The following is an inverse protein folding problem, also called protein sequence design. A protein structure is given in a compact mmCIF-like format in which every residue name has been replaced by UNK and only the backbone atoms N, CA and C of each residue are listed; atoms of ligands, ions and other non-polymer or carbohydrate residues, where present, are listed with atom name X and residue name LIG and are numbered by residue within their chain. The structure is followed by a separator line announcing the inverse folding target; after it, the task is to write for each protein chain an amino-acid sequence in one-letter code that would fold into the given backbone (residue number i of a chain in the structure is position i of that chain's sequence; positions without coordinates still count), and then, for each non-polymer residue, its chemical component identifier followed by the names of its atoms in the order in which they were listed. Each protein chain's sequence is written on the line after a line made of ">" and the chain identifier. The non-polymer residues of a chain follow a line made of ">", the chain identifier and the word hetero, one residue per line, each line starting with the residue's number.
data_IF_915275248566
#
_entry.id   IF_915275248566
#
_cell.length_a   1.000
_cell.length_b   1.000
_cell.length_c   1.000
_cell.angle_alpha   90.00
_cell.angle_beta   90.00
_cell.angle_gamma   90.00
#
_symmetry.space_group_name_H-M   'P 1'
#
loop_
_entity.id
_entity.type
_entity.pdbx_description
1 polymer ?
#
# COMPACT_ATOMS: atom_id res chain seq x y z
N UNK A 1 -11.56 50.31 -36.25
CA UNK A 1 -12.60 49.66 -35.39
C UNK A 1 -13.18 48.48 -35.47
N UNK A 2 -13.31 47.80 -34.34
CA UNK A 2 -13.50 46.36 -34.01
C UNK A 2 -12.64 44.97 -34.45
N UNK A 3 -12.86 43.92 -34.30
CA UNK A 3 -12.30 43.39 -32.79
C UNK A 3 -11.57 42.35 -32.99
N UNK A 4 -11.03 41.69 -32.14
CA UNK A 4 -10.25 40.34 -31.90
C UNK A 4 -11.04 39.53 -31.02
N UNK A 5 -11.13 38.37 -31.50
CA UNK A 5 -11.67 37.55 -30.50
C UNK A 5 -10.74 35.56 -30.49
N UNK A 6 -9.80 35.95 -29.87
CA UNK A 6 -9.40 35.01 -29.23
C UNK A 6 -9.69 34.25 -27.44
N UNK A 7 -10.41 32.79 -27.80
CA UNK A 7 -11.01 32.38 -26.70
C UNK A 7 -9.81 31.86 -25.73
N UNK A 8 -9.63 32.66 -24.77
CA UNK A 8 -8.99 31.75 -23.34
C UNK A 8 -9.43 30.49 -23.01
N UNK A 9 -9.68 29.51 -22.81
CA UNK A 9 -9.85 29.01 -22.17
C UNK A 9 -9.19 28.99 -20.69
N UNK A 10 -9.34 29.47 -19.82
CA UNK A 10 -8.26 29.52 -18.63
C UNK A 10 -9.07 28.20 -18.12
N UNK A 11 -8.30 27.14 -17.56
CA UNK A 11 -8.31 25.89 -17.04
C UNK A 11 -8.06 26.60 -16.12
N UNK A 12 -9.01 26.33 -14.91
CA UNK A 12 -8.47 26.91 -13.68
C UNK A 12 -7.58 25.44 -13.18
N UNK A 13 -6.34 26.07 -12.83
CA UNK A 13 -5.49 25.37 -11.66
C UNK A 13 -6.38 25.85 -10.34
N UNK A 14 -6.50 24.67 -10.14
CA UNK A 14 -7.03 24.83 -8.15
C UNK A 14 -5.57 25.32 -7.43
N UNK A 15 -5.40 26.06 -7.65
CA UNK A 15 -3.98 26.01 -6.49
C UNK A 15 -4.53 25.28 -5.02
N UNK A 16 -4.00 24.88 -5.19
CA UNK A 16 -3.92 23.33 -3.61
C UNK A 16 -3.62 24.68 -2.43
N UNK A 17 -5.12 24.65 -1.69
CA UNK A 17 -5.78 25.16 -0.85
C UNK A 17 -4.09 25.32 0.35
N UNK A 18 -3.89 26.45 0.52
CA UNK A 18 -2.34 26.06 1.84
C UNK A 18 -3.32 25.78 3.04
N UNK A 19 -3.58 24.85 3.41
CA UNK A 19 -4.33 23.98 4.67
C UNK A 19 -3.09 23.81 5.08
N UNK A 20 -3.34 23.86 6.74
CA UNK A 20 -1.99 24.11 7.54
C UNK A 20 -2.19 22.42 7.53
N UNK A 21 -1.61 21.52 7.82
CA UNK A 21 -1.84 20.25 8.06
C UNK A 21 -2.80 19.76 9.57
N UNK A 22 -3.38 19.13 9.35
CA UNK A 22 -4.49 18.76 10.22
C UNK A 22 -3.54 17.86 11.97
N UNK A 23 -2.07 17.25 10.84
CA UNK A 23 -1.13 16.61 11.91
C UNK A 23 -0.64 17.41 12.64
N UNK A 24 -0.97 17.35 13.74
CA UNK A 24 0.44 17.64 14.83
C UNK A 24 1.11 16.56 14.82
N UNK A 25 2.51 17.21 14.86
CA UNK A 25 3.75 16.47 15.19
C UNK A 25 4.29 16.82 16.26
N UNK A 26 4.23 15.60 17.52
CA UNK A 26 4.95 15.88 18.94
C UNK A 26 6.15 15.12 18.95
N UNK A 27 7.48 15.64 19.16
CA UNK A 27 8.68 15.57 19.44
C UNK A 27 8.70 15.36 21.02
N UNK A 28 8.73 14.22 21.62
CA UNK A 28 8.98 14.25 22.95
C UNK A 28 10.56 14.19 23.26
N UNK A 29 11.33 13.75 22.46
CA UNK A 29 12.84 13.85 22.64
C UNK A 29 13.74 14.52 21.49
N UNK A 30 14.59 15.28 21.75
CA UNK A 30 14.95 16.37 20.46
C UNK A 30 15.85 15.98 19.57
N UNK A 31 16.49 14.61 19.87
CA UNK A 31 17.03 13.56 19.01
C UNK A 31 16.31 13.52 17.54
N UNK A 32 14.50 13.35 17.62
CA UNK A 32 13.50 13.15 16.58
C UNK A 32 13.63 14.72 15.50
N UNK A 33 14.05 15.57 15.89
CA UNK A 33 14.30 16.58 15.12
C UNK A 33 15.46 16.67 14.26
N UNK A 34 16.50 16.08 14.21
CA UNK A 34 17.81 15.29 13.59
C UNK A 34 17.51 14.69 12.72
N UNK A 35 16.02 13.78 12.05
CA UNK A 35 15.48 13.04 11.41
C UNK A 35 14.51 13.56 10.79
N UNK A 36 14.15 14.39 10.82
CA UNK A 36 13.08 14.71 10.10
C UNK A 36 13.32 16.65 9.37
N UNK A 37 13.27 16.71 7.82
CA UNK A 37 13.49 18.21 7.90
C UNK A 37 12.98 19.32 8.68
N UNK A 38 12.76 20.40 8.76
CA UNK A 38 12.66 21.37 9.99
C UNK A 38 11.28 22.21 9.02
N UNK A 39 11.12 21.83 8.27
CA UNK A 39 9.92 22.70 7.14
C UNK A 39 8.86 21.20 6.97
N UNK A 40 9.54 20.41 7.11
CA UNK A 40 8.42 19.05 7.13
C UNK A 40 6.93 19.11 7.32
N UNK A 41 6.26 18.79 7.00
CA UNK A 41 4.60 18.78 7.15
C UNK A 41 4.13 17.29 6.91
N UNK A 42 3.31 16.80 7.96
CA UNK A 42 2.97 15.37 7.55
C UNK A 42 1.29 16.15 6.65
N UNK A 43 1.49 15.15 5.86
CA UNK A 43 -0.08 15.39 5.09
C UNK A 43 -1.01 13.80 5.00
N UNK A 44 -2.05 14.54 5.19
CA UNK A 44 -3.30 13.54 5.09
C UNK A 44 -3.50 12.88 3.60
N UNK A 45 -3.09 12.24 3.05
CA UNK A 45 -3.22 11.93 1.53
C UNK A 45 -4.73 11.16 0.98
N UNK A 46 -5.25 10.70 2.18
CA UNK A 46 -6.87 10.11 2.01
C UNK A 46 -7.41 9.60 3.58
N UNK A 47 -8.61 9.85 3.92
CA UNK A 47 -9.00 9.43 4.59
C UNK A 47 -10.47 8.63 4.44
N UNK A 48 -10.03 7.63 3.28
CA UNK A 48 -11.44 7.34 3.43
C UNK A 48 -10.99 5.68 3.11
N UNK A 49 -10.03 5.33 2.94
CA UNK A 49 -9.67 3.51 3.13
C UNK A 49 -10.56 3.45 4.88
N UNK A 50 -10.96 2.16 4.42
CA UNK A 50 -11.29 1.19 5.29
C UNK A 50 -10.49 0.70 6.29
N UNK A 51 -9.05 0.07 5.68
CA UNK A 51 -8.48 -0.42 6.88
C UNK A 51 -7.24 -0.51 6.07
N UNK A 52 -6.57 0.99 6.06
CA UNK A 52 -4.85 1.02 5.40
C UNK A 52 -3.76 0.18 6.22
N UNK A 53 -3.10 -0.63 5.81
CA UNK A 53 -2.08 -1.14 5.71
C UNK A 53 -0.94 -1.78 4.75
N UNK A 54 0.30 -1.55 4.88
CA UNK A 54 1.17 -2.35 3.94
C UNK A 54 1.66 -1.95 2.78
N UNK A 55 2.35 -0.06 3.21
CA UNK A 55 2.59 0.47 2.34
C UNK A 55 3.89 0.02 1.45
N UNK A 56 3.76 0.82 0.68
CA UNK A 56 5.58 0.09 -0.16
C UNK A 56 5.26 1.25 -1.37
N UNK A 57 6.81 2.36 -0.70
CA UNK A 57 7.25 2.96 -2.06
C UNK A 57 7.55 2.38 -3.48
N UNK A 58 7.41 2.77 -4.48
CA UNK A 58 7.53 1.80 -5.49
C UNK A 58 8.47 3.13 -6.36
N UNK A 59 9.68 2.46 -6.85
CA UNK A 59 10.74 2.33 -7.79
C UNK A 59 10.64 4.02 -8.85
N UNK A 60 9.34 3.92 -9.51
CA UNK A 60 9.18 5.32 -10.40
C UNK A 60 8.24 6.32 -9.90
N UNK A 61 8.24 6.34 -8.23
CA UNK A 61 8.03 6.96 -7.39
C UNK A 61 6.71 6.94 -7.67
N UNK A 62 5.86 7.27 -6.15
CA UNK A 62 4.50 7.10 -5.30
C UNK A 62 4.90 5.80 -4.77
N UNK A 63 3.39 5.63 -4.12
CA UNK A 63 3.65 4.95 -2.66
C UNK A 63 2.13 3.73 -3.05
N UNK A 64 2.13 2.62 -2.70
CA UNK A 64 0.73 2.07 -2.71
C UNK A 64 0.65 1.05 -1.43
N UNK A 65 -0.41 0.71 -1.04
CA UNK A 65 -1.22 0.23 0.53
C UNK A 65 -2.33 -0.28 -0.32
N UNK A 66 -2.75 -1.22 1.00
CA UNK A 66 -3.64 -2.32 0.86
C UNK A 66 -4.76 -1.49 1.56
N UNK A 67 -6.68 -1.17 1.08
CA UNK A 67 -7.36 -1.21 1.48
C UNK A 67 -7.84 -2.60 2.02
N UNK A 68 -7.41 -3.26 2.93
CA UNK A 68 -7.77 -4.61 3.38
C UNK A 68 -9.10 -5.19 3.34
N UNK A 69 -9.97 -4.46 3.82
CA UNK A 69 -11.36 -4.34 4.05
C UNK A 69 -11.99 -3.93 2.93
N UNK A 70 -11.53 -3.47 2.14
CA UNK A 70 -12.07 -2.56 0.94
C UNK A 70 -11.77 -4.46 -0.31
N UNK A 71 -10.92 -4.92 -0.31
CA UNK A 71 -10.16 -5.71 -1.04
C UNK A 71 -9.41 -5.16 -2.34
N UNK A 72 -8.71 -4.36 -2.00
CA UNK A 72 -7.95 -3.75 -3.25
C UNK A 72 -6.71 -3.23 -2.50
N UNK A 73 -5.60 -3.02 -3.36
CA UNK A 73 -4.36 -2.27 -3.22
C UNK A 73 -4.65 -0.67 -3.92
N UNK A 74 -4.36 0.28 -3.39
CA UNK A 74 -4.69 1.61 -3.73
C UNK A 74 -3.23 2.14 -4.49
N UNK A 75 -3.35 3.12 -4.75
CA UNK A 75 -1.93 3.58 -4.95
C UNK A 75 -2.23 5.21 -4.98
N UNK A 76 -0.92 5.74 -4.67
CA UNK A 76 -1.31 7.18 -4.64
C UNK A 76 0.58 7.56 -4.95
N UNK A 77 0.31 8.33 -5.77
CA UNK A 77 1.04 9.60 -6.49
C UNK A 77 0.94 10.98 -6.68
N UNK A 78 2.33 11.69 -6.25
CA UNK A 78 2.17 12.96 -6.03
C UNK A 78 1.68 13.75 -7.65
N UNK A 79 1.16 15.29 -7.61
CA UNK A 79 0.20 15.22 -8.98
C UNK A 79 -0.60 14.60 -9.69
N UNK A 80 -1.18 13.45 -9.09
CA UNK A 80 -1.81 12.25 -9.68
C UNK A 80 -2.93 12.00 -8.85
N UNK A 81 -2.87 12.03 -8.04
CA UNK A 81 -3.79 11.78 -6.58
C UNK A 81 -3.55 10.20 -6.14
N UNK A 82 -4.76 9.36 -5.49
CA UNK A 82 -5.16 8.33 -5.19
C UNK A 82 -5.74 8.15 -6.18
N UNK A 83 -5.57 6.07 -6.42
CA UNK A 83 -5.96 5.83 -7.64
C UNK A 83 -6.06 4.21 -6.98
N UNK A 84 -7.15 2.99 -7.57
CA UNK A 84 -6.98 2.14 -7.70
C UNK A 84 -5.67 1.38 -8.00
N UNK A 85 -4.64 0.24 -7.79
CA UNK A 85 -3.87 -0.22 -8.20
C UNK A 85 -4.60 -1.84 -8.51
N UNK A 86 -4.93 -2.29 -7.55
CA UNK A 86 -5.40 -3.57 -7.69
C UNK A 86 -6.82 -4.07 -7.32
N UNK A 87 -7.81 -4.67 -8.21
CA UNK A 87 -8.75 -4.83 -7.59
C UNK A 87 -9.46 -6.18 -8.40
N UNK A 88 -10.16 -7.29 -7.90
CA UNK A 88 -9.74 -7.31 -6.48
C UNK A 88 -8.32 -7.83 -6.10
N UNK A 89 -7.97 -7.36 -4.86
CA UNK A 89 -6.58 -7.51 -4.44
C UNK A 89 -6.41 -8.77 -3.77
N UNK A 90 -7.71 -10.08 -3.15
CA UNK A 90 -7.67 -11.71 -2.59
C UNK A 90 -6.94 -11.02 -1.07
N UNK A 91 -7.82 -9.73 -0.96
CA UNK A 91 -7.10 -9.41 0.57
C UNK A 91 -5.27 -8.87 1.03
N UNK A 92 -5.35 -8.50 0.29
CA UNK A 92 -3.26 -8.16 -0.09
C UNK A 92 -3.49 -7.55 1.25
N UNK A 93 -2.39 -7.52 2.16
CA UNK A 93 -1.69 -6.82 3.20
C UNK A 93 -0.92 -6.12 3.54
N UNK A 94 0.48 -6.66 3.96
CA UNK A 94 1.83 -6.12 3.76
C UNK A 94 2.25 -6.61 2.31
N UNK A 95 3.34 -5.18 1.86
CA UNK A 95 3.86 -5.57 1.03
C UNK A 95 5.66 -5.50 0.71
N UNK A 96 6.46 -5.88 -0.14
CA UNK A 96 7.81 -6.08 -0.06
C UNK A 96 8.24 -5.55 -1.46
N UNK A 97 9.09 -5.67 -2.12
CA UNK A 97 10.09 -5.37 -2.78
C UNK A 97 11.46 -6.00 -2.60
N UNK A 98 11.05 -7.11 -3.54
CA UNK A 98 12.33 -8.00 -4.27
C UNK A 98 13.90 -7.09 -5.35
N UNK A 99 15.06 -7.63 -5.04
CA UNK A 99 16.01 -7.01 -5.67
C UNK A 99 15.94 -6.49 -7.50
N UNK A 100 15.24 -7.65 -7.83
CA UNK A 100 14.32 -7.50 -8.99
C UNK A 100 13.51 -6.23 -9.33
N UNK A 101 13.07 -5.89 -8.08
CA UNK A 101 11.98 -4.45 -8.27
C UNK A 101 10.66 -4.58 -8.39
N UNK A 102 10.41 -6.72 -8.68
CA UNK A 102 9.06 -6.79 -8.12
C UNK A 102 8.64 -7.05 -7.06
N UNK A 103 7.03 -6.96 -6.85
CA UNK A 103 6.17 -6.69 -5.67
C UNK A 103 6.07 -7.92 -5.17
N UNK A 104 6.19 -8.01 -3.73
CA UNK A 104 5.80 -8.91 -3.47
C UNK A 104 4.74 -8.92 -2.50
N UNK A 105 3.52 -9.65 -1.75
CA UNK A 105 2.58 -9.14 -0.93
C UNK A 105 2.30 -10.28 0.10
N UNK A 106 1.71 -10.19 1.25
CA UNK A 106 0.93 -11.47 1.74
C UNK A 106 -0.17 -11.29 1.82
N UNK A 107 -0.88 -12.25 1.25
CA UNK A 107 -2.35 -12.00 0.77
C UNK A 107 -2.89 -13.23 2.13
N UNK A 108 -3.74 -11.93 2.42
CA UNK A 108 -4.94 -13.37 3.86
C UNK A 108 -6.02 -14.16 2.69
N UNK A 109 -6.67 -13.39 1.84
CA UNK A 109 -7.51 -14.32 0.84
C UNK A 109 -6.83 -15.48 0.04
N UNK A 110 -5.61 -15.46 -0.27
CA UNK A 110 -5.19 -16.84 -0.96
C UNK A 110 -4.49 -17.59 -0.06
N UNK A 111 -4.20 -17.32 1.12
CA UNK A 111 -2.99 -17.84 2.32
C UNK A 111 -1.93 -17.93 1.86
N UNK A 112 -1.66 -16.78 0.98
CA UNK A 112 -0.31 -17.35 0.51
C UNK A 112 0.74 -16.13 0.43
N UNK A 113 1.84 -15.83 0.23
CA UNK A 113 2.95 -15.12 -0.10
C UNK A 113 2.48 -15.13 -1.80
N UNK A 114 2.72 -13.57 -2.76
CA UNK A 114 2.45 -13.65 -4.10
C UNK A 114 3.21 -12.85 -4.20
N UNK A 115 3.28 -12.32 -5.87
CA UNK A 115 4.66 -11.68 -6.18
C UNK A 115 4.19 -11.13 -7.42
N UNK A 116 3.93 -9.94 -7.94
CA UNK A 116 3.38 -9.32 -9.23
C UNK A 116 5.03 -10.02 -10.26
N UNK A 117 4.94 -10.41 -10.94
CA UNK A 117 5.41 -11.06 -12.36
C UNK A 117 5.54 -9.18 -13.36
N UNK A 118 6.71 -9.34 -14.05
CA UNK A 118 6.88 -8.84 -15.48
C UNK A 118 5.51 -8.54 -16.23
N UNK A 119 4.81 -9.14 -16.23
CA UNK A 119 3.46 -9.27 -17.18
C UNK A 119 2.32 -8.86 -16.42
N UNK A 120 2.52 -8.55 -15.46
CA UNK A 120 1.56 -7.74 -14.36
C UNK A 120 0.72 -8.76 -13.87
N UNK A 121 1.03 -10.04 -13.87
CA UNK A 121 0.32 -11.30 -13.49
C UNK A 121 0.70 -11.27 -11.82
N UNK A 122 -0.01 -11.72 -10.84
CA UNK A 122 0.34 -12.46 -9.42
C UNK A 122 0.37 -13.53 -9.30
N UNK A 123 1.38 -14.53 -9.02
CA UNK A 123 1.96 -15.71 -9.33
C UNK A 123 1.99 -16.05 -7.57
N UNK A 124 1.76 -17.33 -7.40
CA UNK A 124 2.32 -17.66 -6.07
C UNK A 124 3.31 -17.88 -5.44
N UNK A 125 4.17 -17.71 -4.42
CA UNK A 125 5.92 -18.28 -4.27
C UNK A 125 5.37 -18.89 -2.77
N UNK A 126 4.33 -19.10 -1.97
CA UNK A 126 4.43 -19.82 -1.05
C UNK A 126 2.81 -19.82 -0.69
N UNK A 127 1.90 -20.97 -0.13
CA UNK A 127 0.95 -21.02 0.12
C UNK A 127 0.84 -22.01 1.16
N UNK A 128 1.60 -23.25 1.53
CA UNK A 128 1.78 -24.15 2.24
C UNK A 128 3.04 -24.57 2.84
N UNK A 129 3.20 -25.13 4.33
CA UNK A 129 4.42 -25.56 4.44
C UNK A 129 3.63 -26.21 5.35
N UNK A 130 5.02 -27.67 5.55
CA UNK A 130 4.69 -29.24 5.96
C UNK A 130 3.38 -29.57 5.33
N UNK A 131 2.41 -29.55 4.43
CA UNK A 131 1.13 -30.25 3.60
C UNK A 131 0.33 -29.25 3.94
N UNK A 132 0.39 -28.59 5.04
CA UNK A 132 -0.78 -27.58 5.90
C UNK A 132 -0.49 -26.12 4.75
N UNK A 133 -1.88 -25.44 4.73
CA UNK A 133 -1.99 -23.89 4.05
C UNK A 133 -1.85 -23.03 5.29
N UNK A 134 -0.91 -21.98 4.83
CA UNK A 134 -0.58 -21.12 5.66
C UNK A 134 -1.75 -20.52 6.15
N UNK A 135 -1.83 -19.73 7.30
CA UNK A 135 -2.87 -18.66 7.66
C UNK A 135 -3.70 -18.07 7.38
N UNK A 136 -3.02 -16.95 7.24
CA UNK A 136 -3.21 -15.43 6.29
C UNK A 136 -1.74 -15.22 6.73
N UNK A 137 -0.93 -14.83 6.07
CA UNK A 137 0.29 -13.93 5.90
C UNK A 137 -0.08 -12.49 6.17
N UNK A 138 0.71 -11.86 7.10
CA UNK A 138 -0.02 -10.61 7.48
C UNK A 138 1.09 -9.33 6.71
N UNK A 139 2.34 -9.70 7.16
CA UNK A 139 3.74 -8.48 6.84
C UNK A 139 4.02 -9.24 6.52
N UNK A 140 5.20 -9.02 5.23
CA UNK A 140 6.37 -9.68 4.39
C UNK A 140 7.65 -8.74 4.54
N UNK A 141 9.26 -9.15 4.40
CA UNK A 141 10.10 -8.19 3.49
C UNK A 141 10.89 -9.39 3.05
N UNK A 142 12.10 -8.46 2.56
CA UNK A 142 12.88 -9.17 1.72
C UNK A 142 14.66 -9.01 1.86
N UNK A 143 15.07 -9.65 2.22
CA UNK A 143 16.34 -9.23 2.78
C UNK A 143 17.23 -9.08 1.51
N UNK A 144 18.43 -8.83 2.03
CA UNK A 144 19.71 -8.42 0.61
C UNK A 144 19.94 -9.77 -0.29
N UNK A 145 20.21 -10.94 0.71
CA UNK A 145 20.22 -12.35 -0.19
C UNK A 145 18.97 -12.97 -1.04
N UNK A 146 17.85 -12.27 -1.30
CA UNK A 146 16.18 -12.42 -1.79
C UNK A 146 15.89 -13.38 -0.74
N UNK A 147 15.95 -13.54 0.66
CA UNK A 147 14.76 -13.77 1.61
C UNK A 147 13.88 -13.58 1.50
N UNK A 148 12.66 -14.34 1.88
CA UNK A 148 11.65 -13.66 1.88
C UNK A 148 10.88 -14.32 3.34
N UNK A 149 10.98 -13.12 3.91
CA UNK A 149 10.56 -13.30 5.84
C UNK A 149 8.97 -12.40 5.82
N UNK A 150 7.97 -13.29 6.52
CA UNK A 150 6.63 -13.40 6.89
C UNK A 150 5.78 -13.61 8.22
N UNK A 151 4.86 -13.02 8.90
CA UNK A 151 4.24 -13.12 9.33
C UNK A 151 3.43 -14.21 9.20
N UNK A 152 2.50 -15.40 9.84
CA UNK A 152 1.65 -16.08 9.60
C UNK A 152 0.50 -16.15 10.40
N UNK A 153 -0.13 -14.77 11.02
CA UNK A 153 -1.23 -15.05 11.88
C UNK A 153 -2.33 -15.78 11.64
N UNK A 154 -2.99 -15.72 12.25
CA UNK A 154 -4.32 -16.42 12.20
C UNK A 154 -5.73 -15.62 12.19
N UNK A 155 -5.54 -14.24 13.12
CA UNK A 155 -6.91 -13.24 12.76
C UNK A 155 -6.89 -13.31 11.19
N UNK A 156 -6.43 -12.92 10.18
CA UNK A 156 -6.91 -12.81 9.27
C UNK A 156 -7.87 -13.43 8.73
N UNK A 157 -7.43 -15.07 8.38
CA UNK A 157 -8.58 -16.14 8.26
C UNK A 157 -9.83 -16.25 8.88
N UNK A 158 -9.37 -15.96 10.56
CA UNK A 158 -11.14 -16.09 11.14
C UNK A 158 -11.74 -14.66 10.63
N UNK A 159 -11.42 -13.66 10.35
CA UNK A 159 -12.07 -12.30 9.97
C UNK A 159 -12.42 -12.42 8.23
N UNK A 160 -13.99 -12.65 8.15
CA UNK A 160 -14.03 -12.67 6.39
C UNK A 160 -14.61 -11.04 5.98
N UNK A 161 -14.27 -10.35 7.06
CA UNK A 161 -13.91 -9.05 6.59
C UNK A 161 -12.35 -8.40 6.05
N UNK A 162 -11.49 -9.35 6.17
CA UNK A 162 -10.30 -9.56 6.15
C UNK A 162 -9.79 -10.79 5.47
N UNK A 163 -10.60 -11.62 4.61
CA UNK A 163 -10.13 -12.63 4.28
C UNK A 163 -11.55 -13.39 3.31
N UNK A 164 -11.29 -14.53 2.69
CA UNK A 164 -12.37 -15.32 2.39
C UNK A 164 -13.16 -16.30 3.31
N UNK A 165 -11.79 -16.45 4.56
CA UNK A 165 -12.46 -16.93 5.42
C UNK A 165 -11.89 -18.58 5.65
N UNK A 166 -11.52 -19.63 6.87
CA UNK A 166 -11.32 -20.40 6.25
C UNK A 166 -10.84 -20.70 8.12
N UNK A 167 -10.23 -21.99 8.09
CA UNK A 167 -9.71 -22.62 9.38
C UNK A 167 -7.94 -22.70 9.62
N UNK A 168 -8.10 -21.94 10.35
CA UNK A 168 -6.38 -21.72 10.91
C UNK A 168 -5.84 -23.83 11.07
N UNK A 169 -4.48 -23.77 10.04
CA UNK A 169 -3.67 -24.96 10.11
C UNK A 169 -2.69 -24.68 10.44
N UNK A 170 -1.77 -23.71 10.18
CA UNK A 170 -0.59 -23.24 11.02
C UNK A 170 -0.82 -22.76 12.64
N UNK A 171 0.07 -23.40 13.66
CA UNK A 171 0.21 -23.24 15.23
C UNK A 171 0.70 -21.74 15.16
#
# INVERSE_FOLDING_TARGET
>A
MLLFGSALLASGAVMASDTASPVKVVANNPHFATLVQPDAQAQVVTADAKWAEGPLCLPEGGLIWSDVKANKVMRWKEGEGVSTWLDPAHYQNGHARDSKGRVIAASHGERAIVRQEPDGQWRTVVDKYQGKRLNSPNDVTVDDQGGIWFSDPTFGVLNKAESYGGKPEQG
#
